data_IF_735700057138
#
_entry.id   IF_735700057138
#
_cell.length_a   1.000
_cell.length_b   1.000
_cell.length_c   1.000
_cell.angle_alpha   90.00
_cell.angle_beta   90.00
_cell.angle_gamma   90.00
#
_symmetry.space_group_name_H-M   'P 1'
#
loop_
_entity.id
_entity.type
_entity.pdbx_description
1 polymer ?
#
# COMPACT_ATOMS: atom_id res chain seq x y z
N UNK A 1 -53.76 -19.93 10.38
CA UNK A 1 -53.72 -18.65 8.89
C UNK A 1 -52.12 -19.41 8.25
N UNK A 2 -52.43 -20.77 8.03
CA UNK A 2 -53.06 -21.33 6.90
C UNK A 2 -52.34 -20.97 5.73
N UNK A 3 -51.11 -21.63 4.92
CA UNK A 3 -51.06 -21.63 3.58
C UNK A 3 -49.40 -21.37 3.33
N UNK A 4 -48.56 -23.04 3.29
CA UNK A 4 -48.09 -24.21 2.43
C UNK A 4 -48.22 -23.27 1.61
N UNK A 5 -47.03 -23.96 0.49
CA UNK A 5 -46.02 -25.27 0.31
C UNK A 5 -44.71 -24.65 0.10
N UNK A 6 -43.33 -25.21 0.70
CA UNK A 6 -43.25 -27.16 0.65
C UNK A 6 -42.29 -27.02 -0.68
N UNK A 7 -40.49 -27.42 -0.59
CA UNK A 7 -40.20 -28.52 -1.40
C UNK A 7 -39.90 -28.17 -2.69
N UNK A 8 -38.35 -29.00 -3.36
CA UNK A 8 -37.23 -29.28 -2.65
C UNK A 8 -36.59 -29.79 -4.09
N UNK A 9 -35.46 -29.95 -3.86
CA UNK A 9 -34.88 -30.85 -4.81
C UNK A 9 -34.42 -30.41 -6.56
N UNK A 10 -33.14 -30.29 -7.34
CA UNK A 10 -32.04 -31.05 -7.16
C UNK A 10 -31.88 -31.59 -9.25
N UNK A 11 -30.42 -31.31 -9.70
CA UNK A 11 -30.45 -32.31 -11.05
C UNK A 11 -30.92 -31.72 -12.43
N UNK A 12 -29.54 -30.66 -12.83
CA UNK A 12 -28.28 -31.41 -13.48
C UNK A 12 -28.92 -32.40 -15.33
N UNK A 13 -28.06 -31.48 -15.81
CA UNK A 13 -27.79 -32.11 -17.23
C UNK A 13 -27.96 -31.63 -18.78
N UNK A 14 -27.29 -31.36 -19.30
CA UNK A 14 -27.59 -31.06 -21.17
C UNK A 14 -28.52 -31.72 -21.63
N UNK A 15 -28.96 -32.07 -22.51
CA UNK A 15 -28.96 -31.59 -24.19
C UNK A 15 -30.37 -30.92 -24.98
N UNK A 16 -30.25 -30.42 -25.75
CA UNK A 16 -29.77 -30.86 -27.20
C UNK A 16 -30.76 -30.63 -27.66
N UNK A 17 -31.03 -30.19 -29.33
CA UNK A 17 -31.70 -30.85 -30.54
C UNK A 17 -33.12 -29.59 -30.85
N UNK A 18 -33.37 -29.98 -32.17
CA UNK A 18 -33.32 -28.31 -33.12
C UNK A 18 -34.70 -28.40 -33.55
N UNK A 19 -35.25 -27.07 -34.38
CA UNK A 19 -36.16 -27.26 -35.65
C UNK A 19 -36.25 -26.03 -35.88
N UNK A 20 -35.82 -25.47 -37.10
CA UNK A 20 -36.83 -24.43 -38.34
C UNK A 20 -36.90 -26.08 -39.50
N UNK A 21 -37.90 -25.25 -39.82
CA UNK A 21 -38.43 -26.15 -40.89
C UNK A 21 -38.02 -26.51 -42.23
N UNK A 22 -38.45 -27.38 -42.75
CA UNK A 22 -38.76 -28.15 -43.79
C UNK A 22 -39.75 -26.73 -44.88
N UNK A 23 -38.69 -26.81 -46.31
CA UNK A 23 -39.86 -26.05 -47.50
C UNK A 23 -38.99 -26.75 -48.44
N UNK A 24 -39.69 -27.82 -49.41
CA UNK A 24 -39.38 -28.55 -50.12
C UNK A 24 -40.24 -27.83 -51.73
N UNK A 25 -39.27 -27.68 -52.33
CA UNK A 25 -39.04 -26.88 -54.17
C UNK A 25 -38.13 -27.49 -54.80
N UNK A 26 -38.41 -28.49 -55.90
CA UNK A 26 -37.62 -28.77 -56.89
C UNK A 26 -38.43 -29.30 -58.30
N UNK A 27 -38.33 -29.26 -59.43
CA UNK A 27 -37.10 -29.38 -59.96
C UNK A 27 -36.62 -29.07 -61.02
N UNK A 28 -35.77 -28.66 -61.61
CA UNK A 28 -35.24 -29.07 -63.25
C UNK A 28 -33.77 -28.67 -63.40
N UNK A 29 -32.90 -29.36 -64.13
CA UNK A 29 -32.12 -28.66 -65.39
C UNK A 29 -30.39 -28.90 -65.04
N UNK A 30 -29.96 -29.47 -65.84
CA UNK A 30 -28.80 -29.43 -66.13
C UNK A 30 -27.44 -30.19 -65.52
N UNK A 31 -26.84 -30.85 -65.64
CA UNK A 31 -25.43 -31.20 -65.43
C UNK A 31 -24.26 -30.10 -65.52
N UNK A 32 -24.28 -29.60 -64.10
CA UNK A 32 -22.57 -29.59 -64.38
C UNK A 32 -21.87 -30.32 -63.12
N UNK A 33 -21.03 -31.28 -63.70
CA UNK A 33 -20.16 -31.95 -62.61
C UNK A 33 -18.94 -30.69 -62.31
N UNK A 34 -19.47 -30.17 -61.25
CA UNK A 34 -18.18 -29.48 -60.51
C UNK A 34 -17.08 -30.32 -59.92
N UNK A 35 -15.89 -30.67 -60.70
CA UNK A 35 -15.26 -31.25 -60.09
C UNK A 35 -14.51 -29.96 -58.52
N UNK A 36 -14.79 -31.26 -57.53
CA UNK A 36 -13.80 -30.50 -56.54
C UNK A 36 -12.73 -29.95 -56.56
N UNK A 37 -12.82 -28.81 -56.34
CA UNK A 37 -11.60 -28.31 -56.54
C UNK A 37 -9.84 -28.69 -55.75
N UNK A 38 -8.93 -29.46 -56.31
CA UNK A 38 -7.81 -30.01 -55.82
C UNK A 38 -7.52 -29.37 -54.32
N UNK A 39 -7.31 -29.93 -53.45
CA UNK A 39 -6.79 -29.57 -51.67
C UNK A 39 -5.64 -28.39 -52.06
N UNK A 40 -4.87 -28.12 -53.24
CA UNK A 40 -4.14 -27.34 -53.47
C UNK A 40 -4.08 -25.68 -53.50
N UNK A 41 -5.53 -25.39 -53.43
CA UNK A 41 -5.85 -23.66 -54.09
C UNK A 41 -6.71 -22.70 -52.78
N UNK A 42 -6.59 -23.54 -51.44
CA UNK A 42 -6.49 -22.05 -50.44
C UNK A 42 -5.65 -21.46 -50.41
N UNK A 43 -5.75 -20.35 -51.36
CA UNK A 43 -4.72 -18.99 -50.15
C UNK A 43 -4.62 -19.31 -48.92
N UNK A 44 -3.43 -19.86 -48.53
CA UNK A 44 -3.35 -19.58 -47.17
C UNK A 44 -2.98 -17.89 -46.82
N UNK A 45 -3.79 -17.33 -46.01
CA UNK A 45 -3.69 -16.13 -45.66
C UNK A 45 -2.16 -15.80 -44.86
N UNK A 46 -1.52 -15.16 -46.38
CA UNK A 46 0.00 -14.62 -45.37
C UNK A 46 0.21 -14.59 -44.05
N UNK A 47 0.78 -15.74 -43.20
CA UNK A 47 1.10 -15.69 -41.93
C UNK A 47 1.90 -14.24 -41.91
N UNK A 48 1.78 -13.37 -41.37
CA UNK A 48 2.53 -12.09 -40.90
C UNK A 48 3.78 -12.68 -40.15
N UNK A 49 4.72 -12.46 -41.61
CA UNK A 49 6.04 -12.95 -41.63
C UNK A 49 6.80 -13.08 -39.73
N UNK A 50 6.98 -14.72 -39.53
CA UNK A 50 7.54 -15.00 -38.46
C UNK A 50 8.71 -14.31 -37.81
N UNK A 51 9.37 -13.92 -38.42
CA UNK A 51 10.59 -12.75 -38.72
C UNK A 51 10.21 -11.42 -38.04
N UNK A 52 9.06 -10.80 -38.33
CA UNK A 52 8.84 -9.42 -38.00
C UNK A 52 8.33 -9.76 -36.31
N UNK A 53 7.17 -10.55 -36.49
CA UNK A 53 7.10 -11.22 -34.80
C UNK A 53 7.80 -11.10 -34.01
N UNK A 54 8.94 -11.89 -33.91
CA UNK A 54 9.95 -12.14 -33.53
C UNK A 54 10.61 -11.13 -32.76
N UNK A 55 11.10 -9.97 -33.69
CA UNK A 55 11.47 -9.22 -33.68
C UNK A 55 10.53 -8.24 -33.00
N UNK A 56 9.81 -7.74 -33.43
CA UNK A 56 8.93 -7.11 -32.63
C UNK A 56 8.60 -7.52 -31.28
N UNK A 57 8.29 -8.93 -30.54
CA UNK A 57 8.47 -9.60 -29.40
C UNK A 57 9.46 -8.85 -28.31
N UNK A 58 10.67 -9.19 -29.42
CA UNK A 58 12.12 -8.93 -28.94
C UNK A 58 12.54 -7.61 -28.28
N UNK A 59 12.00 -6.71 -29.19
CA UNK A 59 12.05 -4.91 -29.04
C UNK A 59 11.33 -4.91 -27.70
N UNK A 60 10.06 -5.27 -27.53
CA UNK A 60 9.07 -5.01 -26.43
C UNK A 60 9.54 -5.73 -25.13
N UNK A 61 10.49 -6.71 -25.20
CA UNK A 61 10.92 -7.53 -24.08
C UNK A 61 12.39 -6.04 -23.85
N UNK A 62 13.16 -5.91 -25.08
CA UNK A 62 13.91 -4.84 -24.33
C UNK A 62 13.41 -3.42 -23.64
N UNK A 63 12.27 -3.02 -24.18
CA UNK A 63 12.21 -1.97 -24.18
C UNK A 63 11.45 -2.25 -22.62
N UNK A 64 10.90 -3.09 -21.79
CA UNK A 64 10.44 -3.38 -20.49
C UNK A 64 11.71 -3.62 -19.84
N UNK A 65 12.53 -4.14 -20.16
CA UNK A 65 13.83 -4.51 -19.49
C UNK A 65 14.26 -3.03 -19.45
N UNK A 66 14.61 -2.26 -20.29
CA UNK A 66 15.24 -0.50 -20.27
C UNK A 66 14.51 0.01 -19.42
N UNK A 67 13.32 0.42 -19.65
CA UNK A 67 12.44 0.77 -18.51
C UNK A 67 12.45 0.23 -16.99
N UNK A 68 12.57 -0.85 -16.98
CA UNK A 68 12.87 -1.60 -15.25
C UNK A 68 14.01 -1.33 -15.09
N UNK A 69 14.89 -1.39 -15.52
CA UNK A 69 16.47 -1.26 -15.28
C UNK A 69 16.39 0.13 -14.93
N UNK A 70 16.39 1.07 -15.65
CA UNK A 70 16.31 2.40 -15.80
C UNK A 70 15.24 3.11 -14.12
N UNK A 71 14.03 2.45 -13.91
CA UNK A 71 13.53 2.77 -13.24
C UNK A 71 14.11 2.57 -11.42
N UNK A 72 14.47 1.22 -11.96
CA UNK A 72 15.65 0.71 -10.46
C UNK A 72 16.66 1.55 -9.82
N UNK A 73 17.51 1.48 -11.40
CA UNK A 73 18.23 2.86 -11.31
C UNK A 73 18.47 3.97 -11.16
N UNK A 74 17.47 4.92 -11.25
CA UNK A 74 16.86 5.92 -11.15
C UNK A 74 16.65 6.15 -9.64
N UNK A 75 15.86 5.10 -9.30
CA UNK A 75 15.27 4.76 -7.95
C UNK A 75 16.41 5.06 -6.65
N UNK A 76 17.13 3.73 -7.03
CA UNK A 76 18.28 3.48 -6.12
C UNK A 76 19.14 4.57 -6.05
N UNK A 77 19.69 5.28 -7.06
CA UNK A 77 20.48 6.45 -7.34
C UNK A 77 20.04 7.88 -6.27
N UNK A 78 18.59 8.26 -6.58
CA UNK A 78 17.98 9.10 -5.66
C UNK A 78 17.88 9.12 -4.20
N UNK A 79 17.49 7.84 -3.97
CA UNK A 79 17.12 7.21 -2.78
C UNK A 79 18.15 7.26 -2.09
N UNK A 80 19.39 6.86 -2.43
CA UNK A 80 20.54 6.95 -2.08
C UNK A 80 21.17 8.37 -1.61
N UNK A 81 21.16 8.91 -2.48
CA UNK A 81 21.71 10.34 -2.39
C UNK A 81 20.57 11.58 -1.40
N UNK A 82 19.48 10.86 -1.21
CA UNK A 82 18.50 11.34 -0.16
C UNK A 82 19.04 10.96 1.16
N UNK A 83 18.74 9.75 1.59
CA UNK A 83 19.40 9.14 2.79
C UNK A 83 20.90 9.54 2.99
N UNK A 84 21.92 10.11 2.35
CA UNK A 84 22.85 10.70 2.69
C UNK A 84 22.67 12.19 3.16
N UNK A 85 21.97 12.65 2.76
CA UNK A 85 21.83 14.21 2.94
C UNK A 85 21.11 14.29 4.44
N UNK A 86 19.89 13.22 4.53
CA UNK A 86 19.14 12.87 5.47
C UNK A 86 20.13 12.39 6.97
N UNK A 87 21.42 11.96 6.60
CA UNK A 87 22.39 11.37 7.80
C UNK A 87 23.11 12.61 7.69
N UNK A 88 23.53 13.08 7.15
CA UNK A 88 24.31 14.45 7.04
C UNK A 88 23.70 15.56 8.07
N UNK A 89 22.27 15.89 7.78
CA UNK A 89 21.41 16.70 8.69
C UNK A 89 21.06 15.97 10.11
N UNK A 90 20.99 14.84 10.32
CA UNK A 90 20.80 13.77 11.76
C UNK A 90 20.46 14.64 12.79
N UNK A 91 21.51 15.66 13.14
CA UNK A 91 21.52 16.05 14.55
C UNK A 91 19.97 17.62 14.22
N UNK A 92 19.92 17.82 13.35
CA UNK A 92 18.95 18.77 13.61
C UNK A 92 17.67 18.07 13.36
N UNK A 93 17.60 17.36 12.27
CA UNK A 93 16.23 15.65 12.22
C UNK A 93 16.00 15.47 13.52
N UNK A 94 16.97 15.14 14.21
CA UNK A 94 16.34 14.62 15.55
C UNK A 94 15.74 15.19 16.75
N UNK A 95 16.33 16.69 16.43
CA UNK A 95 15.84 17.61 17.77
C UNK A 95 14.48 18.31 17.05
N UNK A 96 14.16 18.17 15.27
CA UNK A 96 13.12 18.88 15.29
C UNK A 96 11.72 17.86 14.98
N UNK A 97 12.65 16.59 14.90
CA UNK A 97 11.19 15.04 14.78
C UNK A 97 11.90 14.14 16.02
N UNK A 98 11.62 14.82 17.01
CA UNK A 98 11.98 14.31 18.88
C UNK A 98 10.08 13.48 18.92
N UNK A 99 10.60 12.44 19.41
CA UNK A 99 9.50 11.46 20.20
C UNK A 99 9.59 11.15 21.58
N UNK A 100 10.94 11.66 21.98
CA UNK A 100 10.91 12.00 23.45
C UNK A 100 9.76 12.38 24.67
N UNK A 101 9.00 13.85 23.74
CA UNK A 101 8.17 14.34 24.55
C UNK A 101 6.58 13.57 24.76
N UNK A 102 6.65 12.74 23.86
CA UNK A 102 5.72 11.21 24.17
C UNK A 102 5.92 9.77 24.60
N UNK A 103 7.34 9.87 25.09
CA UNK A 103 7.36 8.78 26.61
C UNK A 103 6.81 8.93 27.59
N UNK A 104 6.54 7.91 28.19
CA UNK A 104 6.14 7.54 29.61
C UNK A 104 6.95 8.18 30.40
N UNK A 105 7.12 8.44 31.68
CA UNK A 105 7.94 8.87 33.16
C UNK A 105 9.16 7.88 33.10
N UNK A 106 8.61 6.47 32.88
CA UNK A 106 9.57 5.58 32.65
C UNK A 106 10.07 5.07 31.42
N UNK A 107 9.94 6.13 30.17
CA UNK A 107 10.64 6.29 29.00
C UNK A 107 10.31 5.22 28.42
N UNK A 108 9.52 3.84 28.76
CA UNK A 108 9.59 2.29 27.98
C UNK A 108 8.17 2.17 27.58
N UNK A 109 7.36 3.36 27.41
CA UNK A 109 5.99 3.37 27.05
C UNK A 109 5.60 4.57 26.01
N UNK A 110 5.55 4.31 24.74
CA UNK A 110 5.07 4.94 23.76
C UNK A 110 3.76 5.67 23.85
N UNK A 111 3.83 6.89 24.05
CA UNK A 111 1.60 7.47 24.22
C UNK A 111 1.42 7.09 22.55
N UNK A 112 -0.19 7.59 22.46
CA UNK A 112 -0.80 6.56 21.40
C UNK A 112 -0.65 7.67 20.63
N UNK A 113 -1.31 7.38 18.91
CA UNK A 113 -1.95 8.31 18.23
C UNK A 113 -3.23 8.76 17.69
N UNK A 114 -3.39 9.96 18.00
CA UNK A 114 -5.14 10.45 17.25
C UNK A 114 -4.88 10.93 16.25
N UNK A 115 -5.66 10.61 15.46
CA UNK A 115 -6.17 10.89 14.40
C UNK A 115 -7.54 11.55 14.37
N UNK A 116 -7.70 13.03 13.18
CA UNK A 116 -8.68 13.69 13.28
C UNK A 116 -9.20 13.59 11.86
N UNK A 117 -10.82 13.29 11.78
CA UNK A 117 -10.94 13.38 10.88
C UNK A 117 -12.48 14.55 10.55
N UNK A 118 -12.19 15.25 10.06
CA UNK A 118 -13.18 16.56 9.52
C UNK A 118 -14.23 16.40 8.44
N UNK A 119 -15.20 16.67 8.54
CA UNK A 119 -16.60 16.81 7.59
C UNK A 119 -16.19 15.67 6.93
N UNK A 120 -16.74 14.30 7.94
CA UNK A 120 -17.05 13.34 7.60
C UNK A 120 -18.47 13.01 7.13
N UNK A 121 -18.84 12.85 5.39
CA UNK A 121 -19.61 12.35 5.02
C UNK A 121 -20.13 11.12 4.84
N UNK A 122 -21.13 10.47 5.54
CA UNK A 122 -20.54 8.66 5.30
C UNK A 122 -22.94 8.73 4.93
N UNK A 123 -22.70 8.39 3.40
CA UNK A 123 -23.82 7.90 3.20
C UNK A 123 -24.08 6.33 3.45
N UNK A 124 -25.40 6.10 4.34
CA UNK A 124 -25.57 4.80 4.91
C UNK A 124 -26.60 4.04 3.60
N UNK A 125 -27.14 4.99 3.42
CA UNK A 125 -28.29 4.46 2.31
C UNK A 125 -28.99 5.60 1.38
N UNK A 126 -29.26 5.17 0.36
CA UNK A 126 -29.97 6.39 -1.18
C UNK A 126 -30.97 7.38 0.12
N UNK A 127 -31.45 7.30 0.90
CA UNK A 127 -32.51 7.86 1.94
C UNK A 127 -31.77 8.40 3.11
N UNK A 128 -30.62 7.88 3.90
CA UNK A 128 -30.18 8.04 5.01
C UNK A 128 -28.50 8.81 4.93
N UNK A 129 -27.92 9.74 5.72
CA UNK A 129 -26.84 9.92 5.54
C UNK A 129 -26.93 10.94 7.07
N UNK A 130 -24.92 10.14 7.29
CA UNK A 130 -24.87 10.62 8.33
C UNK A 130 -23.52 12.07 8.16
N UNK A 131 -23.41 13.15 8.63
CA UNK A 131 -23.01 13.89 8.15
C UNK A 131 -22.02 13.96 10.00
N UNK A 132 -20.54 13.73 10.09
CA UNK A 132 -19.92 14.31 11.34
C UNK A 132 -18.78 15.13 11.39
N UNK A 133 -19.11 16.27 11.90
CA UNK A 133 -18.46 17.63 12.20
C UNK A 133 -16.78 17.34 12.10
N UNK A 134 -16.68 16.75 13.23
CA UNK A 134 -15.53 16.15 14.05
C UNK A 134 -15.52 14.66 14.32
N UNK A 135 -14.13 13.21 14.11
CA UNK A 135 -14.29 12.47 14.36
C UNK A 135 -12.62 12.43 15.11
N UNK A 136 -12.57 11.65 15.75
CA UNK A 136 -11.47 11.52 16.37
C UNK A 136 -11.17 10.09 16.55
N UNK A 137 -9.58 9.32 15.95
CA UNK A 137 -9.32 7.95 16.07
C UNK A 137 -8.08 7.66 17.08
N UNK A 138 -8.15 7.00 17.33
CA UNK A 138 -6.76 6.15 17.77
C UNK A 138 -6.14 5.68 16.90
N UNK A 139 -5.54 5.79 16.21
CA UNK A 139 -4.68 5.34 14.87
C UNK A 139 -3.62 4.24 15.62
N UNK A 140 -2.32 4.82 16.44
CA UNK A 140 -1.32 3.80 17.39
C UNK A 140 -1.59 4.04 18.86
N UNK A 141 -2.06 2.27 18.69
CA UNK A 141 -2.38 2.25 20.71
C UNK A 141 -1.30 3.09 21.10
N UNK A 142 -0.93 3.21 22.28
CA UNK A 142 0.28 2.59 23.14
C UNK A 142 0.93 1.35 23.21
N UNK A 143 2.21 1.66 23.22
CA UNK A 143 3.00 0.41 23.19
C UNK A 143 4.31 0.47 24.03
N UNK A 144 4.72 -0.87 24.11
CA UNK A 144 5.92 -0.70 25.15
C UNK A 144 7.14 -0.62 23.64
N UNK A 145 8.21 0.10 24.40
CA UNK A 145 9.27 0.07 23.06
C UNK A 145 10.70 0.22 23.87
N UNK A 146 11.77 -0.68 23.46
CA UNK A 146 13.11 -0.73 23.72
C UNK A 146 13.60 0.75 23.50
N UNK A 147 13.39 0.98 22.50
CA UNK A 147 13.94 2.21 21.62
C UNK A 147 12.95 3.68 21.26
N UNK A 148 12.93 4.37 21.59
CA UNK A 148 11.83 5.58 20.80
C UNK A 148 11.96 5.93 19.61
N UNK A 149 11.06 5.63 18.83
CA UNK A 149 11.10 5.59 16.94
C UNK A 149 12.06 7.15 16.86
N UNK A 150 12.53 6.84 15.62
CA UNK A 150 13.18 8.23 14.79
C UNK A 150 12.65 8.73 14.09
N UNK A 151 12.82 9.78 13.39
CA UNK A 151 13.08 10.25 11.77
C UNK A 151 13.41 9.15 10.69
N UNK A 152 14.39 8.27 11.14
CA UNK A 152 15.25 7.31 10.42
C UNK A 152 14.02 6.42 10.11
N UNK A 153 13.41 5.99 11.13
CA UNK A 153 12.13 5.03 10.85
C UNK A 153 11.57 5.15 9.77
N UNK A 154 10.93 6.29 9.33
CA UNK A 154 9.95 7.32 8.36
C UNK A 154 10.99 7.88 7.18
N UNK A 155 12.02 8.10 7.39
CA UNK A 155 12.40 8.82 6.18
C UNK A 155 13.37 7.95 5.23
N UNK A 156 14.52 7.05 6.16
CA UNK A 156 15.51 6.20 5.56
C UNK A 156 14.83 4.86 4.38
N UNK A 157 14.62 4.92 3.26
CA UNK A 157 14.13 4.40 2.08
C UNK A 157 15.45 3.02 2.12
N UNK A 158 15.24 1.76 2.05
CA UNK A 158 16.51 1.14 1.33
C UNK A 158 16.50 1.33 -0.29
N UNK A 159 17.56 1.76 -1.28
CA UNK A 159 17.50 2.30 -2.37
C UNK A 159 16.92 0.68 -2.84
N UNK A 160 17.79 -0.52 -2.68
CA UNK A 160 17.48 -1.28 -3.35
C UNK A 160 18.86 -1.85 -3.90
N UNK A 161 18.98 -3.20 -4.65
CA UNK A 161 19.54 -3.01 -5.72
C UNK A 161 19.19 -3.86 -7.08
N UNK A 162 19.67 -2.78 -8.33
CA UNK A 162 18.67 -2.80 -9.66
C UNK A 162 19.38 -4.00 -10.10
N UNK A 163 18.34 -5.04 -10.46
CA UNK A 163 18.71 -6.65 -10.99
C UNK A 163 19.68 -6.20 -12.25
N UNK A 164 19.96 -6.95 -12.66
CA UNK A 164 21.04 -7.32 -13.98
C UNK A 164 20.13 -7.43 -15.11
N UNK A 165 20.10 -7.01 -15.97
CA UNK A 165 19.45 -7.40 -17.36
C UNK A 165 20.02 -8.64 -17.92
N UNK A 166 18.65 -9.60 -18.38
CA UNK A 166 19.30 -10.28 -19.36
C UNK A 166 20.46 -9.73 -20.61
N UNK A 167 21.58 -10.77 -20.89
CA UNK A 167 22.65 -10.40 -21.79
C UNK A 167 21.23 -10.86 -23.12
N UNK A 168 20.92 -11.16 -23.24
CA UNK A 168 19.89 -10.83 -24.68
C UNK A 168 19.15 -10.36 -24.78
N UNK A 169 18.87 -9.27 -23.84
CA UNK A 169 18.30 -8.38 -24.22
C UNK A 169 18.72 -7.09 -24.10
N UNK A 170 20.02 -7.13 -24.01
CA UNK A 170 21.44 -6.00 -24.59
C UNK A 170 21.28 -5.71 -26.09
N UNK A 171 21.25 -4.40 -26.09
CA UNK A 171 21.21 -3.61 -27.44
C UNK A 171 22.40 -4.05 -28.80
N UNK A 172 22.69 -4.86 -29.78
CA UNK A 172 23.47 -5.09 -30.66
C UNK A 172 23.83 -3.65 -31.32
N UNK A 173 22.85 -3.50 -32.04
CA UNK A 173 22.80 -2.38 -33.07
C UNK A 173 23.02 -0.73 -32.73
N UNK A 174 23.12 -0.35 -33.58
CA UNK A 174 23.35 1.15 -33.24
C UNK A 174 21.49 1.29 -33.20
N UNK A 175 21.24 1.51 -33.70
CA UNK A 175 19.40 1.66 -33.62
C UNK A 175 18.68 1.09 -32.54
N UNK A 176 19.08 0.43 -32.00
CA UNK A 176 18.40 -0.44 -30.19
C UNK A 176 19.33 0.64 -29.41
N UNK A 177 20.81 0.54 -29.28
CA UNK A 177 21.16 1.28 -28.48
C UNK A 177 20.61 2.86 -28.29
N UNK A 178 20.16 3.38 -29.52
CA UNK A 178 19.23 4.55 -29.67
C UNK A 178 18.30 4.74 -28.57
N UNK A 179 17.43 3.27 -29.00
CA UNK A 179 16.16 3.09 -28.34
C UNK A 179 16.27 2.17 -27.11
N UNK A 180 17.18 1.87 -26.69
CA UNK A 180 17.88 1.29 -25.10
C UNK A 180 18.09 2.79 -24.53
N UNK A 181 18.56 3.13 -24.94
CA UNK A 181 19.17 4.64 -23.81
C UNK A 181 17.80 5.92 -23.97
N UNK A 182 16.58 5.97 -25.03
CA UNK A 182 15.70 6.64 -24.58
C UNK A 182 14.60 5.99 -23.73
N UNK A 183 14.66 4.56 -23.81
CA UNK A 183 13.77 4.01 -22.55
C UNK A 183 14.59 3.91 -21.29
N UNK A 184 15.66 3.68 -21.03
CA UNK A 184 16.13 3.50 -20.22
C UNK A 184 16.08 5.14 -19.57
N UNK A 185 16.37 6.16 -19.74
CA UNK A 185 16.07 7.39 -19.01
C UNK A 185 14.75 7.49 -18.96
N UNK A 186 13.62 7.45 -19.98
CA UNK A 186 12.62 7.57 -19.11
C UNK A 186 11.90 6.64 -18.18
N UNK A 187 12.46 5.66 -18.11
CA UNK A 187 12.80 4.16 -16.74
C UNK A 187 13.39 5.11 -15.91
N UNK A 188 14.54 5.93 -15.81
CA UNK A 188 15.04 6.60 -14.52
C UNK A 188 14.18 8.06 -13.94
N UNK A 189 13.63 8.32 -14.58
CA UNK A 189 12.71 9.48 -14.69
C UNK A 189 11.33 8.97 -13.85
N UNK A 190 10.95 7.92 -14.10
CA UNK A 190 10.07 7.48 -13.58
C UNK A 190 10.41 6.55 -11.91
N UNK A 191 11.82 6.21 -12.02
CA UNK A 191 12.21 5.80 -10.92
C UNK A 191 12.26 6.84 -9.57
N UNK A 192 12.86 8.04 -10.52
CA UNK A 192 13.19 9.21 -9.00
C UNK A 192 11.51 9.85 -9.04
N UNK A 193 10.76 10.12 -9.87
CA UNK A 193 9.70 10.48 -9.08
C UNK A 193 9.13 9.18 -8.17
N UNK A 194 9.10 7.97 -8.59
CA UNK A 194 8.76 6.93 -7.15
C UNK A 194 9.37 7.26 -6.03
N UNK A 195 10.90 7.31 -6.15
CA UNK A 195 11.53 7.59 -4.75
C UNK A 195 11.25 8.28 -3.79
N UNK A 196 10.89 10.09 -4.83
CA UNK A 196 10.26 11.23 -4.65
C UNK A 196 8.55 11.21 -3.50
N UNK A 197 7.85 10.51 -4.51
CA UNK A 197 6.72 9.76 -3.74
C UNK A 197 7.04 8.77 -2.49
N UNK A 198 7.53 8.16 -2.45
CA UNK A 198 7.54 7.23 -1.56
C UNK A 198 8.96 8.19 -0.08
N UNK A 199 9.13 9.33 -0.30
CA UNK A 199 9.84 9.82 0.66
C UNK A 199 8.45 10.94 1.05
N UNK A 200 8.09 11.51 0.35
CA UNK A 200 6.43 12.00 0.90
C UNK A 200 5.90 11.41 1.46
N UNK A 201 5.30 10.01 1.32
CA UNK A 201 4.06 9.20 2.03
C UNK A 201 5.13 9.00 3.51
N UNK A 202 6.26 9.20 3.37
CA UNK A 202 7.11 8.21 4.56
C UNK A 202 7.30 9.81 5.79
N UNK A 203 6.93 11.09 4.97
CA UNK A 203 7.14 12.43 5.59
C UNK A 203 5.92 12.49 5.87
N UNK A 204 4.65 12.19 5.60
CA UNK A 204 3.27 12.19 6.07
C UNK A 204 3.20 11.48 7.06
N UNK A 205 3.79 10.20 7.34
CA UNK A 205 3.50 9.13 8.45
C UNK A 205 4.40 9.77 9.44
N UNK A 206 5.41 10.34 9.45
CA UNK A 206 6.20 10.79 10.00
C UNK A 206 5.25 11.95 11.36
N UNK A 207 5.04 12.77 10.12
CA UNK A 207 3.99 14.44 10.58
C UNK A 207 3.02 14.07 12.27
N UNK A 208 2.34 13.26 10.78
CA UNK A 208 0.77 12.25 11.66
C UNK A 208 1.18 11.69 13.11
N UNK A 209 2.49 10.94 12.82
CA UNK A 209 2.49 10.52 13.91
C UNK A 209 3.12 11.33 15.33
N UNK A 210 4.01 12.24 14.73
CA UNK A 210 3.61 13.22 16.03
C UNK A 210 3.02 13.96 16.36
N UNK A 211 2.07 14.91 15.21
CA UNK A 211 1.13 15.59 15.39
C UNK A 211 -0.23 14.61 16.03
N UNK A 212 -0.45 13.56 15.87
CA UNK A 212 -1.51 12.71 16.44
C UNK A 212 -1.17 12.36 17.69
N UNK A 213 0.20 12.15 18.16
CA UNK A 213 0.61 12.17 19.77
C UNK A 213 0.43 13.48 20.62
N UNK A 214 0.89 14.77 19.85
CA UNK A 214 0.62 16.34 20.31
C UNK A 214 -1.05 16.28 20.45
N UNK A 215 -1.55 15.79 19.64
CA UNK A 215 -3.38 15.62 19.56
C UNK A 215 -3.82 14.61 21.05
N UNK A 216 -3.48 13.69 20.97
CA UNK A 216 -3.81 12.62 22.15
C UNK A 216 -3.40 13.55 23.55
N UNK A 217 -2.24 14.04 23.68
CA UNK A 217 -1.88 15.30 24.84
C UNK A 217 -2.76 16.58 24.87
N UNK A 218 -3.48 17.08 23.69
CA UNK A 218 -4.13 18.12 23.89
C UNK A 218 -5.97 17.51 24.39
N UNK A 219 -6.24 16.05 23.86
CA UNK A 219 -7.36 15.98 24.42
C UNK A 219 -7.39 14.97 25.84
N UNK A 220 -6.12 14.83 26.26
CA UNK A 220 -5.73 14.38 27.58
C UNK A 220 -6.41 15.35 28.59
N UNK A 221 -5.59 17.08 28.34
CA UNK A 221 -5.55 18.11 29.20
C UNK A 221 -7.46 18.39 28.84
N UNK A 222 -7.89 18.40 27.69
CA UNK A 222 -9.27 18.32 28.00
C UNK A 222 -10.27 17.37 28.51
N UNK A 223 -9.37 16.27 29.11
CA UNK A 223 -10.33 15.50 29.65
C UNK A 223 -11.17 13.96 28.15
N UNK A 224 -10.93 14.67 27.26
CA UNK A 224 -11.95 13.73 26.41
C UNK A 224 -11.35 12.18 26.11
N UNK A 225 -9.95 11.86 26.49
CA UNK A 225 -9.32 10.26 26.64
C UNK A 225 -8.39 10.10 27.60
N UNK A 226 -8.82 8.89 28.26
CA UNK A 226 -8.19 8.65 29.46
C UNK A 226 -6.64 8.54 28.53
N UNK A 227 -5.54 8.77 30.08
CA UNK A 227 -4.33 8.01 29.77
C UNK A 227 -4.48 6.25 29.42
N UNK A 228 -3.36 5.79 28.68
CA UNK A 228 -3.40 3.98 29.05
C UNK A 228 -2.37 4.36 30.39
N UNK A 229 -2.86 3.36 31.37
CA UNK A 229 -2.15 2.83 32.68
C UNK A 229 -1.36 1.59 31.98
N UNK A 230 -0.09 1.04 32.79
CA UNK A 230 0.38 0.13 32.51
C UNK A 230 1.08 -0.41 34.55
N UNK A 231 1.03 -1.92 34.50
CA UNK A 231 1.68 -1.92 35.72
C UNK A 231 3.35 -2.88 35.70
N UNK A 232 4.28 -2.84 36.42
CA UNK A 232 5.64 -3.66 36.18
C UNK A 232 4.92 -4.00 37.36
N UNK A 233 5.83 -5.63 37.04
CA UNK A 233 6.42 -6.78 38.21
C UNK A 233 7.00 -6.04 39.31
N UNK A 234 7.67 -7.02 40.10
CA UNK A 234 8.06 -6.84 41.13
C UNK A 234 9.86 -7.73 40.47
N UNK A 235 10.81 -7.04 40.80
CA UNK A 235 12.09 -7.86 40.55
C UNK A 235 11.92 -8.96 41.16
N UNK A 236 12.24 -10.00 40.45
CA UNK A 236 12.47 -11.52 40.34
C UNK A 236 13.80 -11.77 40.29
N UNK A 237 14.03 -13.46 40.77
CA UNK A 237 15.11 -14.07 40.65
C UNK A 237 14.34 -15.53 39.89
N UNK A 238 14.86 -15.58 38.44
CA UNK A 238 14.57 -16.53 38.28
C UNK A 238 15.86 -17.38 37.86
N UNK A 239 15.71 -19.19 37.77
CA UNK A 239 16.32 -19.62 38.14
C UNK A 239 16.29 -20.82 36.93
N UNK A 240 16.40 -21.02 36.03
CA UNK A 240 16.32 -22.62 34.87
C UNK A 240 17.77 -23.06 35.41
N UNK A 241 18.15 -24.23 35.28
CA UNK A 241 18.94 -25.15 35.31
C UNK A 241 20.20 -24.64 34.77
N UNK A 242 20.46 -23.98 33.40
CA UNK A 242 20.90 -23.31 33.04
C UNK A 242 21.20 -21.43 32.64
N UNK A 243 20.33 -20.87 33.05
CA UNK A 243 19.98 -19.52 32.92
C UNK A 243 19.79 -19.07 34.57
N UNK A 244 20.37 -18.27 35.39
CA UNK A 244 19.97 -17.39 36.00
C UNK A 244 19.71 -15.85 36.00
N UNK A 245 18.03 -15.21 35.71
CA UNK A 245 18.23 -13.98 35.52
C UNK A 245 17.67 -13.68 37.22
N UNK A 246 18.78 -12.55 37.27
CA UNK A 246 18.66 -11.63 38.44
C UNK A 246 17.79 -10.46 38.02
N UNK A 247 16.35 -9.62 38.95
CA UNK A 247 16.32 -8.89 38.48
C UNK A 247 15.37 -8.80 37.34
N UNK A 248 14.41 -9.67 36.63
CA UNK A 248 13.78 -9.97 36.28
C UNK A 248 12.39 -8.81 36.11
N UNK A 249 11.78 -8.16 35.37
CA UNK A 249 10.66 -7.32 35.51
C UNK A 249 9.96 -7.22 34.08
N UNK A 250 8.76 -7.84 34.55
CA UNK A 250 7.65 -7.86 33.04
C UNK A 250 6.68 -6.21 33.50
N UNK A 251 6.88 -5.51 32.61
CA UNK A 251 6.55 -4.41 32.28
C UNK A 251 4.93 -4.53 30.94
N UNK A 252 3.89 -4.52 31.64
CA UNK A 252 2.27 -4.88 30.58
C UNK A 252 1.06 -3.23 30.94
N UNK A 253 1.14 -3.28 29.93
CA UNK A 253 0.09 -2.51 29.87
C UNK A 253 -1.49 -3.30 30.60
N UNK A 254 -1.80 -2.31 31.18
CA UNK A 254 -2.99 -3.19 31.93
C UNK A 254 -4.53 -2.25 30.93
N UNK A 255 -4.09 -0.86 31.20
CA UNK A 255 -5.91 -0.68 30.86
C UNK A 255 -4.80 0.22 29.02
N UNK A 256 -5.67 0.37 27.83
CA UNK A 256 -5.37 1.11 26.69
C UNK A 256 -6.18 2.73 26.93
N UNK A 257 -5.59 3.29 26.46
CA UNK A 257 -6.34 4.54 26.02
C UNK A 257 -7.89 4.65 25.49
N UNK A 258 -8.75 5.74 25.93
CA UNK A 258 -9.94 5.40 25.45
C UNK A 258 -10.70 6.69 25.48
N UNK A 259 -11.47 6.86 24.80
CA UNK A 259 -12.67 7.97 24.97
C UNK A 259 -13.34 7.95 26.24
N UNK A 260 -13.31 9.11 26.73
CA UNK A 260 -14.57 9.17 28.16
C UNK A 260 -15.63 9.86 27.74
N UNK A 261 -16.68 9.79 28.52
CA UNK A 261 -17.87 10.64 28.43
C UNK A 261 -18.01 11.98 28.23
N UNK A 262 -18.45 13.11 27.55
CA UNK A 262 -19.31 13.84 27.46
C UNK A 262 -18.46 14.86 29.17
N UNK A 263 -19.20 14.11 29.70
CA UNK A 263 -19.62 15.18 30.86
C UNK A 263 -17.99 15.15 32.08
N UNK A 264 -17.14 14.69 31.55
CA UNK A 264 -15.72 14.72 31.76
C UNK A 264 -15.12 16.21 30.87
N UNK A 265 -15.87 16.30 30.00
CA UNK A 265 -14.61 17.32 28.72
C UNK A 265 -14.84 18.56 29.22
N UNK A 266 -13.30 19.68 29.35
CA UNK A 266 -13.29 20.63 29.74
C UNK A 266 -12.98 21.31 28.57
N UNK A 267 -13.48 22.80 28.42
CA UNK A 267 -13.41 23.69 27.17
C UNK A 267 -11.61 23.75 27.66
N UNK A 268 -10.56 23.48 26.19
CA UNK A 268 -9.57 24.35 26.68
C UNK A 268 -9.19 26.08 26.36
N UNK A 269 -9.42 26.36 27.52
CA UNK A 269 -8.80 28.12 27.73
C UNK A 269 -7.29 28.64 27.54
N UNK A 270 -7.47 29.09 26.24
CA UNK A 270 -6.44 29.46 25.89
C UNK A 270 -6.34 31.22 26.24
N UNK A 271 -6.04 31.19 27.86
CA UNK A 271 -5.60 32.70 27.74
C UNK A 271 -4.64 33.20 26.43
N UNK A 272 -5.36 34.51 25.84
CA UNK A 272 -4.85 35.38 25.57
C UNK A 272 -3.67 36.32 26.26
N UNK A 273 -2.55 36.23 26.62
CA UNK A 273 -1.97 37.09 27.08
C UNK A 273 -2.11 38.38 25.90
N UNK A 274 -3.05 39.42 26.29
CA UNK A 274 -2.89 40.70 26.41
C UNK A 274 -1.19 41.41 26.46
N UNK A 275 -0.35 41.31 25.74
CA UNK A 275 0.61 42.12 25.44
C UNK A 275 0.28 43.55 26.09
N UNK A 276 0.05 44.17 27.11
CA UNK A 276 0.18 45.46 27.30
C UNK A 276 1.46 46.24 27.07
#
# INVERSE_FOLDING_TARGET
MKNRLAMSFLALSLCLSPKIAFAAGLPSGANSRQTLPTIGQAEHPVKPDDKLRKRALRQSAQKKAALSWGAQTGYARKTSLRNRWLRKESFLLDRVFSFRPFLSTDEHVLLPSVDIGKRAFKLEDRTSSDSTLVSYRIHEPARIISIPPTFRDYLILSPGTPKKVNSLLLPKNLKEKKLWKKWTDRGWNAGERLSDQAFRIGMRRLVRAIEGRIRFYELTLAGQIDRPTWARSPAATLRTGEVLEIGDTVLRITRPARFTASKHWKPLEVKEEEEK
#
